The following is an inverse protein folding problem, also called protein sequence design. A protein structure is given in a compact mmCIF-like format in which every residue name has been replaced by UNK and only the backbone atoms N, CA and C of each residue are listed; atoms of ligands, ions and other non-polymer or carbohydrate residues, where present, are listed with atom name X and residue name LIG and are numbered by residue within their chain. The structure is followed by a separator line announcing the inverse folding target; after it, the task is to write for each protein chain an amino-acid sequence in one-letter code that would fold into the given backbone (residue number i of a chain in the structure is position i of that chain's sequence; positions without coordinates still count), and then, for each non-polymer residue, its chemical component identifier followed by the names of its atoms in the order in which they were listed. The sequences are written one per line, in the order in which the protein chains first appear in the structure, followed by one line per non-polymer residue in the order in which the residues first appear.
data_IF_858583954945
#
_entry.id   IF_858583954945
#
_cell.length_a   1.000
_cell.length_b   1.000
_cell.length_c   1.000
_cell.angle_alpha   90.00
_cell.angle_beta   90.00
_cell.angle_gamma   90.00
#
_symmetry.space_group_name_H-M   'P 1'
#
loop_
_entity.id
_entity.type
_entity.pdbx_description
1 polymer ?
#
# COMPACT_ATOMS: atom_id res chain seq x y z
N UNK A 1 34.30 41.44 -3.88
CA UNK A 1 32.82 41.79 -3.62
C UNK A 1 32.21 41.77 -5.00
N UNK A 2 31.07 41.67 -5.33
CA UNK A 2 29.90 40.35 -4.60
C UNK A 2 29.98 39.17 -4.81
N UNK A 3 30.15 38.19 -4.08
CA UNK A 3 29.29 36.96 -3.01
C UNK A 3 28.42 36.63 -3.83
N UNK A 4 29.36 34.94 -3.65
CA UNK A 4 28.39 33.92 -4.10
C UNK A 4 27.04 33.94 -2.76
N UNK A 5 26.06 33.57 -3.44
CA UNK A 5 24.68 33.52 -3.07
C UNK A 5 24.41 31.50 -3.68
N UNK A 6 25.40 31.13 -3.15
CA UNK A 6 24.86 29.71 -3.33
C UNK A 6 24.18 29.41 -1.95
N UNK A 7 22.49 29.30 -2.86
CA UNK A 7 21.74 29.27 -2.11
C UNK A 7 22.13 27.41 -1.45
N UNK A 8 22.36 27.67 -0.18
CA UNK A 8 22.05 26.14 0.45
C UNK A 8 20.87 25.93 -0.01
N UNK A 9 20.44 25.26 -1.15
CA UNK A 9 19.45 24.28 -1.24
C UNK A 9 19.56 22.78 -0.55
N UNK A 10 18.52 23.25 0.73
CA UNK A 10 18.11 22.45 1.53
C UNK A 10 18.08 21.06 0.77
N UNK A 11 18.92 20.31 1.74
CA UNK A 11 19.28 18.49 1.03
C UNK A 11 17.57 18.45 1.81
N UNK A 12 16.71 18.26 1.38
CA UNK A 12 15.74 18.02 1.47
C UNK A 12 15.58 15.95 1.80
N UNK A 13 16.09 16.22 2.73
CA UNK A 13 16.69 14.39 2.79
C UNK A 13 15.67 13.36 3.96
N UNK A 14 14.58 14.25 4.33
CA UNK A 14 13.87 13.54 5.10
C UNK A 14 12.68 14.13 5.13
N UNK A 15 11.47 13.47 3.72
CA UNK A 15 10.50 14.15 3.73
C UNK A 15 9.93 13.39 4.71
N UNK A 16 10.50 12.03 5.64
CA UNK A 16 9.14 11.24 5.93
C UNK A 16 8.90 12.04 7.49
N UNK A 17 7.64 12.12 8.45
CA UNK A 17 7.09 12.29 8.77
C UNK A 17 8.02 12.61 10.37
N UNK A 18 8.36 13.39 10.53
CA UNK A 18 8.97 13.57 11.99
C UNK A 18 8.46 13.49 12.68
N UNK A 19 7.21 13.76 13.27
CA UNK A 19 6.20 13.10 13.84
C UNK A 19 5.78 11.58 13.96
N UNK A 20 6.49 11.50 15.94
CA UNK A 20 6.41 9.89 16.22
C UNK A 20 4.53 9.43 15.52
N UNK A 21 4.49 8.00 14.85
CA UNK A 21 2.94 7.66 14.60
C UNK A 21 2.61 7.61 15.54
N UNK A 22 0.68 7.74 15.46
CA UNK A 22 -0.47 8.07 16.53
C UNK A 22 -0.06 6.90 17.63
N UNK A 23 -0.92 6.61 18.45
CA UNK A 23 -0.68 5.89 19.62
C UNK A 23 -1.40 4.51 18.70
N UNK A 24 -1.27 3.31 18.78
CA UNK A 24 -1.25 2.22 17.84
C UNK A 24 -0.43 1.08 18.35
N UNK A 25 -0.93 -0.19 17.65
CA UNK A 25 0.45 -0.63 17.28
C UNK A 25 1.01 -0.74 16.21
N UNK A 26 2.68 -0.31 16.83
CA UNK A 26 3.85 -0.05 15.48
C UNK A 26 4.23 -1.30 15.00
N UNK A 27 3.93 -0.48 13.60
CA UNK A 27 4.32 -1.47 12.45
C UNK A 27 5.39 -1.27 11.90
N UNK A 28 6.43 -2.09 11.59
CA UNK A 28 7.82 -1.83 11.16
C UNK A 28 7.52 -1.73 9.85
N UNK A 29 8.11 -0.81 9.02
CA UNK A 29 8.96 -0.45 7.67
C UNK A 29 9.49 -1.91 7.05
N UNK A 30 9.46 -1.96 5.80
CA UNK A 30 9.70 -2.49 4.68
C UNK A 30 10.36 -1.78 3.68
N UNK A 31 11.41 -2.28 3.15
CA UNK A 31 12.30 -1.75 2.16
C UNK A 31 11.56 -1.68 0.63
N UNK A 32 11.46 -0.70 0.03
CA UNK A 32 11.19 -0.64 -1.15
C UNK A 32 11.77 -2.25 -1.98
N UNK A 33 12.49 -2.62 -1.83
CA UNK A 33 12.64 -4.12 -2.23
C UNK A 33 11.60 -5.45 -1.75
N UNK A 34 11.22 -4.99 -0.75
CA UNK A 34 10.65 -5.75 0.29
C UNK A 34 9.29 -5.78 -0.14
N UNK A 35 8.89 -4.50 -0.70
CA UNK A 35 7.61 -4.69 -1.13
C UNK A 35 7.14 -5.42 -2.49
N UNK A 36 7.97 -5.91 -3.13
CA UNK A 36 8.08 -6.25 -4.55
C UNK A 36 7.48 -7.90 -3.89
N UNK A 37 8.33 -8.34 -3.07
CA UNK A 37 8.13 -10.03 -2.17
C UNK A 37 6.96 -9.57 -1.63
N UNK A 38 6.88 -8.87 -0.35
CA UNK A 38 5.37 -9.46 -0.08
C UNK A 38 4.35 -9.13 -0.42
N UNK A 39 3.91 -7.83 -2.02
CA UNK A 39 2.78 -8.04 -2.47
C UNK A 39 2.53 -9.17 -3.12
N UNK A 40 3.62 -10.11 -3.72
CA UNK A 40 3.54 -11.53 -3.97
C UNK A 40 2.66 -12.77 -3.53
N UNK A 41 3.23 -12.22 -2.14
CA UNK A 41 2.98 -13.20 -0.89
C UNK A 41 1.65 -12.77 0.05
N UNK A 42 0.73 -11.18 -0.43
CA UNK A 42 -0.33 -10.68 0.52
C UNK A 42 -1.97 -11.60 0.52
N UNK A 43 -1.60 -12.48 -0.73
CA UNK A 43 -2.85 -12.70 -0.86
C UNK A 43 -2.89 -14.51 0.27
N UNK A 44 -2.01 -14.71 -0.04
CA UNK A 44 -1.26 -16.12 0.75
C UNK A 44 -1.51 -15.50 2.58
N UNK A 45 -0.93 -14.14 2.53
CA UNK A 45 -1.15 -13.94 4.11
C UNK A 45 -2.31 -13.57 4.27
N UNK A 46 -3.39 -13.06 3.78
CA UNK A 46 -4.75 -12.86 4.20
C UNK A 46 -5.58 -14.29 3.93
N UNK A 47 -5.75 -14.98 3.18
CA UNK A 47 -6.37 -16.50 3.02
C UNK A 47 -5.92 -17.28 4.39
N UNK A 48 -4.83 -16.99 4.71
CA UNK A 48 -3.79 -17.59 6.04
C UNK A 48 -4.52 -16.66 6.96
N UNK A 49 -4.53 -16.02 7.38
CA UNK A 49 -5.42 -15.13 8.30
C UNK A 49 -6.66 -15.16 8.60
N UNK A 50 -7.43 -15.35 7.36
CA UNK A 50 -8.73 -15.73 7.16
C UNK A 50 -9.14 -17.45 8.04
N UNK A 51 -8.39 -17.78 8.14
CA UNK A 51 -8.39 -19.21 8.45
C UNK A 51 -8.17 -19.49 10.26
N UNK A 52 -7.52 -18.18 10.61
CA UNK A 52 -7.34 -18.41 12.07
C UNK A 52 -8.98 -18.07 12.31
N UNK A 53 -9.37 -19.06 13.72
CA UNK A 53 -10.40 -18.88 14.38
C UNK A 53 -10.01 -18.49 15.80
N UNK A 54 -8.75 -18.81 16.39
CA UNK A 54 -8.41 -18.14 17.92
C UNK A 54 -7.56 -16.86 17.59
N UNK A 55 -8.18 -16.04 17.76
CA UNK A 55 -7.60 -14.63 17.71
C UNK A 55 -7.53 -13.42 18.50
N UNK A 56 -6.76 -13.02 19.00
CA UNK A 56 -6.63 -11.83 20.04
C UNK A 56 -6.99 -10.36 19.43
N UNK A 57 -7.06 -9.09 19.91
CA UNK A 57 -7.29 -7.57 19.54
C UNK A 57 -6.20 -6.96 19.07
N UNK A 58 -4.94 -7.53 19.56
CA UNK A 58 -3.97 -7.34 18.33
C UNK A 58 -3.50 -7.70 16.65
N UNK A 59 -4.20 -8.86 16.62
CA UNK A 59 -4.23 -9.69 15.40
C UNK A 59 -5.06 -8.93 14.38
N UNK A 60 -6.86 -8.55 15.23
CA UNK A 60 -7.78 -8.85 14.85
C UNK A 60 -7.78 -6.84 14.46
N UNK A 61 -6.78 -5.81 15.28
CA UNK A 61 -6.22 -4.90 15.11
C UNK A 61 -5.10 -4.80 13.25
N UNK A 62 -4.38 -5.83 13.56
CA UNK A 62 -3.46 -5.77 12.35
C UNK A 62 -4.50 -5.94 10.88
N UNK A 63 -5.22 -6.76 10.92
CA UNK A 63 -5.59 -7.62 10.46
C UNK A 63 -7.14 -6.53 9.28
N UNK A 64 -7.95 -5.76 10.44
CA UNK A 64 -8.50 -4.62 10.04
C UNK A 64 -7.70 -3.46 9.18
N UNK A 65 -6.50 -3.00 9.85
CA UNK A 65 -6.26 -1.62 9.80
C UNK A 65 -5.43 -2.33 8.19
N UNK A 66 -4.66 -3.17 8.05
CA UNK A 66 -4.13 -3.64 6.54
C UNK A 66 -5.11 -3.52 5.74
N UNK A 67 -6.56 -4.21 6.08
CA UNK A 67 -7.16 -4.00 4.90
C UNK A 67 -7.86 -2.87 4.59
N UNK A 68 -8.04 -2.08 5.91
CA UNK A 68 -8.46 -0.44 5.80
C UNK A 68 -7.48 0.75 4.48
N UNK A 69 -6.36 -0.16 5.24
CA UNK A 69 -5.20 1.11 4.39
C UNK A 69 -5.14 0.56 2.99
N UNK A 70 -4.99 -1.11 2.39
CA UNK A 70 -5.34 -1.17 1.18
C UNK A 70 -6.32 -0.72 0.62
N UNK A 71 -7.44 -0.50 1.29
CA UNK A 71 -8.52 0.20 0.65
C UNK A 71 -8.32 1.58 0.04
N UNK A 72 -7.82 2.04 1.12
CA UNK A 72 -7.15 3.53 1.24
C UNK A 72 -6.14 3.89 -0.07
N UNK A 73 -5.85 2.89 -0.79
CA UNK A 73 -4.74 2.68 -1.45
C UNK A 73 -5.16 2.07 -2.86
N UNK A 74 -6.37 1.96 -3.01
CA UNK A 74 -7.07 2.57 -3.74
C UNK A 74 -6.94 0.93 -4.66
N UNK A 75 -6.79 -0.79 -3.61
CA UNK A 75 -6.85 -2.07 -3.72
C UNK A 75 -5.34 -2.06 -4.26
N UNK A 76 -4.28 -1.39 -4.58
CA UNK A 76 -3.13 -1.41 -5.34
C UNK A 76 -3.10 -1.43 -6.46
N UNK A 77 -4.30 -1.26 -6.75
CA UNK A 77 -4.75 -1.05 -8.74
C UNK A 77 -3.87 0.15 -9.74
N UNK A 78 -3.55 1.53 -8.54
CA UNK A 78 -3.03 2.18 -9.36
C UNK A 78 -1.45 2.04 -9.79
N UNK A 79 -1.26 2.22 -11.17
CA UNK A 79 -0.23 1.78 -11.56
C UNK A 79 0.72 2.51 -11.13
N UNK A 80 2.16 1.78 -11.23
CA UNK A 80 3.27 2.23 -10.02
C UNK A 80 3.50 2.05 -8.66
N UNK A 81 2.39 1.88 -8.10
CA UNK A 81 2.13 2.26 -6.57
C UNK A 81 3.05 1.07 -5.97
N UNK A 82 3.79 0.08 -6.68
CA UNK A 82 4.92 -0.34 -5.75
C UNK A 82 6.77 -0.10 -6.78
N UNK A 83 6.17 0.12 -8.00
CA UNK A 83 7.81 0.01 -8.86
C UNK A 83 8.51 1.86 -8.86
N UNK A 84 7.10 2.47 -8.83
CA UNK A 84 7.72 3.38 -8.74
C UNK A 84 7.81 4.55 -7.49
N UNK A 85 8.65 4.71 -6.79
CA UNK A 85 8.88 5.43 -5.74
C UNK A 85 7.99 6.91 -5.86
N UNK A 86 8.40 7.38 -7.10
CA UNK A 86 7.73 8.96 -7.28
C UNK A 86 6.05 8.47 -7.40
N UNK A 87 5.48 7.64 -7.50
CA UNK A 87 4.15 7.19 -7.55
C UNK A 87 3.73 7.80 -5.79
N UNK A 88 2.23 8.65 -6.24
CA UNK A 88 1.34 8.93 -4.94
C UNK A 88 1.08 8.36 -4.17
N UNK A 89 0.89 7.17 -4.64
CA UNK A 89 0.54 5.49 -3.90
C UNK A 89 1.60 4.40 -3.06
N UNK A 90 2.74 5.32 -3.70
CA UNK A 90 4.44 4.44 -2.88
C UNK A 90 3.90 4.22 -1.41
N UNK A 91 3.41 5.15 -0.62
CA UNK A 91 3.65 5.46 0.47
C UNK A 91 2.67 4.86 1.84
N UNK A 92 1.37 5.18 0.74
CA UNK A 92 0.11 4.32 1.31
C UNK A 92 0.44 2.53 0.94
N UNK A 93 1.21 2.44 -0.20
CA UNK A 93 1.54 0.49 -0.85
C UNK A 93 2.48 0.49 0.62
N UNK A 94 3.70 0.93 1.24
CA UNK A 94 4.18 0.47 2.52
C UNK A 94 3.56 0.59 3.22
N UNK A 95 3.06 1.23 3.88
CA UNK A 95 2.15 1.45 4.54
C UNK A 95 1.06 -0.53 4.91
N UNK A 96 0.33 -0.20 3.69
CA UNK A 96 -0.69 -1.58 3.63
C UNK A 96 0.50 -3.48 3.89
N UNK A 97 1.15 -2.85 3.18
CA UNK A 97 2.31 -4.08 2.97
C UNK A 97 3.06 -4.81 4.32
N UNK A 98 3.85 -3.35 4.48
CA UNK A 98 4.00 -3.44 6.22
C UNK A 98 3.42 -3.83 6.99
N UNK A 99 1.87 -3.82 6.76
CA UNK A 99 1.26 -4.34 7.94
C UNK A 99 0.67 -5.70 7.36
N UNK A 100 0.73 -6.02 6.29
CA UNK A 100 0.70 -7.65 5.60
C UNK A 100 1.55 -8.34 6.35
N UNK A 101 3.03 -7.74 6.04
CA UNK A 101 4.25 -8.20 7.25
C UNK A 101 4.20 -8.68 8.80
N UNK A 102 3.78 -7.57 9.60
CA UNK A 102 3.43 -7.57 10.26
C UNK A 102 2.67 -8.21 11.26
N UNK A 103 0.96 -8.92 10.38
CA UNK A 103 0.17 -9.23 11.05
C UNK A 103 0.96 -11.10 10.98
N UNK A 104 1.78 -11.27 9.56
CA UNK A 104 2.35 -12.67 9.12
C UNK A 104 3.18 -12.70 10.82
N UNK A 105 3.99 -11.99 10.75
CA UNK A 105 4.87 -12.12 12.10
C UNK A 105 4.24 -11.96 12.93
N UNK A 106 2.85 -11.69 13.48
CA UNK A 106 2.27 -11.72 14.40
C UNK A 106 1.79 -13.31 14.92
N UNK A 107 0.72 -13.93 13.72
CA UNK A 107 0.67 -15.31 13.48
C UNK A 107 1.94 -16.54 14.31
N UNK A 108 3.13 -15.98 13.57
CA UNK A 108 4.10 -17.06 13.98
C UNK A 108 4.53 -16.96 15.48
N UNK A 109 3.50 -15.87 16.52
CA UNK A 109 3.71 -15.99 18.20
C UNK A 109 2.33 -16.53 18.48
N UNK A 110 1.51 -16.69 17.40
CA UNK A 110 0.21 -17.42 17.68
C UNK A 110 -0.04 -18.94 18.32
N UNK A 111 0.26 -19.65 19.05
CA UNK A 111 0.25 -21.14 19.23
C UNK A 111 -0.24 -21.55 17.48
N UNK A 112 -1.68 -21.51 17.66
CA UNK A 112 -2.81 -21.95 16.87
C UNK A 112 -2.25 -22.40 14.90
N UNK A 113 -1.13 -20.99 15.07
CA UNK A 113 -0.85 -20.96 13.67
C UNK A 113 0.44 -20.77 13.58
N UNK A 114 1.59 -21.07 14.44
CA UNK A 114 2.87 -20.15 14.62
C UNK A 114 3.62 -21.40 13.42
N UNK A 115 3.73 -22.54 13.59
CA UNK A 115 4.11 -23.74 12.54
C UNK A 115 3.71 -23.01 10.94
N UNK A 116 2.61 -22.86 10.57
CA UNK A 116 2.27 -22.49 9.59
C UNK A 116 2.88 -21.10 8.91
N UNK A 117 2.47 -20.13 9.82
CA UNK A 117 3.01 -18.95 9.34
C UNK A 117 4.30 -18.81 9.60
N UNK A 118 5.34 -19.59 10.38
CA UNK A 118 6.91 -19.96 10.36
C UNK A 118 7.42 -20.28 9.04
N UNK A 119 6.77 -21.36 8.62
CA UNK A 119 6.74 -22.08 6.90
C UNK A 119 6.39 -20.66 6.05
N UNK A 120 5.79 -19.87 6.27
CA UNK A 120 5.07 -19.11 5.30
C UNK A 120 6.08 -17.93 4.98
N UNK A 121 7.16 -18.09 6.06
CA UNK A 121 7.76 -16.58 6.64
C UNK A 121 9.18 -16.84 6.37
N UNK A 122 9.79 -18.44 5.89
CA UNK A 122 10.58 -19.27 5.53
C UNK A 122 10.78 -18.76 3.90
N UNK A 123 9.77 -19.19 3.31
CA UNK A 123 9.49 -19.21 2.09
C UNK A 123 9.96 -17.55 1.48
N UNK A 124 9.17 -16.27 2.37
CA UNK A 124 9.41 -14.82 2.12
C UNK A 124 10.49 -14.38 1.90
N UNK A 125 11.25 -15.19 3.37
CA UNK A 125 12.56 -14.67 3.61
C UNK A 125 13.86 -15.27 2.43
N UNK A 126 13.60 -16.66 2.02
CA UNK A 126 14.32 -17.17 1.21
C UNK A 126 13.86 -16.24 -0.28
N UNK A 127 12.80 -15.94 -0.73
CA UNK A 127 12.84 -14.93 -1.97
C UNK A 127 13.17 -13.61 -1.98
N UNK A 128 13.15 -13.14 -0.55
CA UNK A 128 13.87 -11.79 -0.20
C UNK A 128 15.27 -11.99 -0.45
N UNK A 129 15.74 -12.92 -0.05
CA UNK A 129 17.22 -13.03 -0.19
C UNK A 129 18.04 -12.92 -1.66
N UNK A 130 16.93 -13.66 -2.51
CA UNK A 130 16.95 -13.94 -3.55
C UNK A 130 17.27 -12.83 -4.46
N UNK A 131 15.84 -12.41 -4.01
CA UNK A 131 15.70 -10.50 -5.27
C UNK A 131 16.98 -9.77 -4.36
N UNK A 132 17.77 -9.84 -3.35
CA UNK A 132 18.32 -8.85 -2.40
C UNK A 132 17.53 -7.69 -2.47
N UNK A 133 16.45 -8.15 -1.54
CA UNK A 133 15.42 -7.32 -1.21
C UNK A 133 15.48 -6.01 -0.18
N UNK A 134 16.45 -6.08 0.84
CA UNK A 134 17.04 -5.20 1.76
C UNK A 134 17.77 -4.33 1.36
N UNK A 135 18.27 -4.56 -0.14
CA UNK A 135 19.64 -3.38 -0.32
C UNK A 135 18.58 -2.12 -1.33
N UNK A 136 17.27 -2.55 -2.17
CA UNK A 136 16.38 -1.46 -2.63
C UNK A 136 15.56 -0.50 -1.28
N UNK A 137 16.08 0.41 -1.70
CA UNK A 137 15.68 1.29 -0.44
C UNK A 137 15.02 2.63 -1.33
N UNK A 138 13.99 2.91 -0.88
CA UNK A 138 13.33 4.44 -1.23
C UNK A 138 13.23 5.49 0.48
N UNK A 139 12.42 6.58 -0.68
CA UNK A 139 12.51 7.70 0.94
C UNK A 139 11.07 7.21 2.14
N UNK A 140 10.01 5.81 1.55
CA UNK A 140 9.38 4.97 2.81
C UNK A 140 9.78 3.98 3.68
N UNK A 141 11.16 4.03 3.32
CA UNK A 141 11.67 2.57 3.62
C UNK A 141 12.29 2.87 4.65
N UNK A 142 12.26 3.99 5.79
CA UNK A 142 12.63 4.33 7.27
C UNK A 142 11.85 4.58 7.78
N UNK A 143 10.31 4.84 7.06
CA UNK A 143 9.27 5.51 8.07
C UNK A 143 8.30 4.57 9.34
N UNK A 144 7.79 4.95 9.98
CA UNK A 144 7.34 4.03 11.01
C UNK A 144 5.83 4.17 11.09
N UNK A 145 4.99 3.27 10.60
CA UNK A 145 3.68 2.84 10.82
C UNK A 145 2.60 2.76 12.19
N UNK A 146 1.67 2.94 12.04
CA UNK A 146 0.88 2.96 13.15
C UNK A 146 -0.72 2.14 12.64
N UNK A 147 -0.86 1.20 13.45
CA UNK A 147 -2.86 1.50 13.39
C UNK A 147 -3.67 2.51 13.91
N UNK A 148 -2.92 3.09 14.42
CA UNK A 148 -3.18 4.48 14.87
C UNK A 148 -3.90 5.63 13.47
N UNK A 149 -3.17 5.64 12.92
CA UNK A 149 -3.72 6.37 11.16
C UNK A 149 -3.76 5.83 10.33
N UNK A 150 -4.52 6.52 9.34
CA UNK A 150 -4.37 6.00 8.01
C UNK A 150 -3.57 6.70 7.15
N UNK A 151 -2.74 6.03 6.27
CA UNK A 151 -1.90 7.19 5.60
C UNK A 151 -2.64 6.91 3.90
N UNK A 152 -3.12 8.37 3.45
CA UNK A 152 -3.45 8.44 2.13
C UNK A 152 -2.53 8.74 1.02
N UNK A 153 -3.55 8.16 0.05
CA UNK A 153 -2.18 8.73 -0.94
C UNK A 153 -2.04 10.02 -1.29
N UNK A 154 -1.15 10.48 -1.64
CA UNK A 154 -0.52 12.27 -2.24
C UNK A 154 -1.84 12.58 -3.22
N UNK A 155 -3.04 12.72 -2.91
CA UNK A 155 -4.20 13.10 -4.08
C UNK A 155 -3.37 14.48 -5.06
N UNK A 156 -2.56 15.43 -4.22
CA UNK A 156 -1.97 16.45 -5.12
C UNK A 156 -1.41 16.51 -6.32
N UNK A 157 -0.56 15.22 -5.74
CA UNK A 157 0.55 15.05 -7.13
C UNK A 157 0.24 14.08 -7.76
N UNK A 158 -0.80 13.24 -7.93
CA UNK A 158 -1.95 12.74 -8.67
C UNK A 158 -1.60 13.04 -10.07
N UNK A 159 -1.86 14.54 -10.02
CA UNK A 159 -1.73 15.46 -11.55
C UNK A 159 -0.89 16.30 -11.76
N UNK A 160 0.55 15.68 -11.42
CA UNK A 160 1.94 15.57 -11.64
C UNK A 160 2.84 13.94 -12.00
N UNK A 161 2.02 13.26 -11.48
CA UNK A 161 2.14 11.87 -12.24
C UNK A 161 1.39 10.90 -12.76
N UNK A 162 2.29 11.39 -14.29
CA UNK A 162 1.55 10.82 -15.58
C UNK A 162 1.01 9.57 -15.34
N UNK A 163 1.52 8.56 -14.86
CA UNK A 163 0.37 6.96 -15.04
C UNK A 163 -0.40 7.31 -14.11
N UNK A 164 -0.68 8.03 -13.08
CA UNK A 164 -1.49 8.27 -12.42
C UNK A 164 -2.64 8.90 -12.84
N UNK A 165 -2.58 9.98 -13.50
CA UNK A 165 -2.95 11.20 -14.34
C UNK A 165 -3.90 10.44 -14.92
N UNK A 166 -3.27 9.77 -16.20
CA UNK A 166 -3.44 9.19 -17.25
C UNK A 166 -5.04 8.07 -17.07
N UNK A 167 -4.83 6.72 -15.97
CA UNK A 167 -5.79 5.79 -15.06
C UNK A 167 -6.72 7.20 -15.14
N UNK A 168 -6.49 8.01 -13.89
CA UNK A 168 -7.67 8.37 -13.62
C UNK A 168 -8.67 9.22 -15.10
N UNK A 169 -8.32 9.81 -15.76
CA UNK A 169 -8.75 10.59 -16.81
C UNK A 169 -9.27 9.91 -17.81
N UNK A 170 -8.87 8.35 -17.99
CA UNK A 170 -9.25 7.62 -18.89
C UNK A 170 -10.82 6.42 -17.94
N UNK A 171 -10.26 6.30 -16.55
CA UNK A 171 -11.48 6.07 -15.95
C UNK A 171 -12.57 6.98 -15.82
N UNK A 172 -12.52 8.09 -15.95
CA UNK A 172 -13.25 9.18 -15.85
C UNK A 172 -14.56 9.18 -17.38
N UNK A 173 -13.29 9.36 -18.15
CA UNK A 173 -13.94 9.41 -19.24
C UNK A 173 -14.92 7.88 -20.05
N UNK A 174 -14.51 6.60 -19.23
CA UNK A 174 -15.70 5.46 -19.23
C UNK A 174 -16.11 5.65 -18.42
N UNK A 175 -16.80 6.34 -17.52
CA UNK A 175 -17.94 6.42 -16.79
C UNK A 175 -18.65 7.40 -17.39
N UNK A 176 -17.93 8.72 -17.78
CA UNK A 176 -18.88 9.85 -18.30
C UNK A 176 -19.56 8.89 -19.72
N UNK A 177 -18.80 8.04 -20.53
CA UNK A 177 -19.15 6.98 -22.44
C UNK A 177 -20.52 6.25 -21.23
N UNK A 178 -19.90 5.73 -20.73
CA UNK A 178 -21.08 4.51 -19.59
C UNK A 178 -22.35 5.65 -19.38
N UNK A 179 -22.17 6.43 -18.66
CA UNK A 179 -23.25 7.28 -18.03
C UNK A 179 -24.08 7.43 -19.21
N UNK A 180 -23.57 8.26 -20.23
CA UNK A 180 -24.11 8.88 -21.97
C UNK A 180 -24.86 7.97 -22.17
N UNK A 181 -24.47 6.46 -22.64
CA UNK A 181 -25.01 5.48 -23.36
C UNK A 181 -25.81 5.17 -22.28
N UNK A 182 -26.28 4.47 -21.10
CA UNK A 182 -27.12 4.63 -20.24
C UNK A 182 -28.56 5.56 -20.38
N UNK A 183 -28.56 6.95 -20.31
CA UNK A 183 -29.10 8.19 -20.25
C UNK A 183 -29.49 8.31 -21.67
N UNK A 184 -29.06 7.73 -22.56
CA UNK A 184 -29.02 8.38 -24.00
C UNK A 184 -29.37 7.36 -24.95
N UNK A 185 -30.00 6.01 -24.56
CA UNK A 185 -30.59 5.14 -25.12
C UNK A 185 -32.17 5.15 -25.40
N UNK A 186 -32.68 5.43 -26.03
CA UNK A 186 -34.12 5.11 -26.12
C UNK A 186 -34.46 4.27 -25.69
N UNK A 187 -35.72 4.43 -24.57
CA UNK A 187 -36.62 3.56 -23.84
C UNK A 187 -36.98 2.67 -24.62
N UNK A 188 -36.80 1.16 -25.40
CA UNK A 188 -37.54 0.25 -26.43
C UNK A 188 -39.21 0.38 -25.54
N UNK A 189 -39.98 0.92 -25.62
CA UNK A 189 -41.25 1.02 -25.70
C UNK A 189 -42.19 1.94 -27.25
N UNK A 190 -43.12 1.24 -27.86
CA UNK A 190 -44.00 -0.03 -27.45
C UNK A 190 -43.99 -0.76 -28.98
N UNK A 191 -43.47 -2.01 -29.32
CA UNK A 191 -44.58 -2.22 -29.83
C UNK A 191 -45.63 -3.01 -29.33
N UNK A 192 -46.89 -2.97 -29.47
CA UNK A 192 -48.15 -3.57 -29.65
C UNK A 192 -49.43 -2.52 -29.87
N UNK A 193 -49.61 -2.05 -31.29
CA UNK A 193 -51.08 -2.91 -31.87
C UNK A 193 -50.97 -3.23 -33.25
#
# INVERSE_FOLDING_TARGET
MLLALLAAASAQAHSGSSAPPPPGIQIPSLTHGQMAVIARYRGDILDFAQRQTVTDPTFRRLYNHGNLQYTYCLWGLMPGSLGDEESPFNECSHAYLATAKALLTYMATMPAAERQAKVLISDIDADMVRSGASWILCQFSGEAFSTGAVIEPRWRDMVFHLPSLAVLLVTMAALAAASWAIFRLPSPRAGTV
#
